data_IF_261675518757
#
_entry.id   IF_261675518757
#
_cell.length_a   1.000
_cell.length_b   1.000
_cell.length_c   1.000
_cell.angle_alpha   90.00
_cell.angle_beta   90.00
_cell.angle_gamma   90.00
#
_symmetry.space_group_name_H-M   'P 1'
#
loop_
_entity.id
_entity.type
_entity.pdbx_description
1 polymer ?
#
# COMPACT_ATOMS: atom_id res chain seq x y z
N UNK A 1 -30.55 35.18 -29.27
CA UNK A 1 -29.07 34.99 -30.31
C UNK A 1 -28.25 35.50 -28.64
N UNK A 2 -27.08 35.50 -28.18
CA UNK A 2 -26.63 34.12 -27.88
C UNK A 2 -25.36 34.71 -27.26
N UNK A 3 -24.81 33.36 -26.25
CA UNK A 3 -23.65 33.95 -25.67
C UNK A 3 -23.78 34.17 -25.17
N UNK A 4 -23.17 33.42 -23.51
CA UNK A 4 -22.47 31.65 -23.44
C UNK A 4 -21.67 31.61 -21.88
N UNK A 5 -21.75 30.93 -21.12
CA UNK A 5 -21.30 30.72 -19.57
C UNK A 5 -19.32 30.48 -19.79
N UNK A 6 -19.01 31.64 -19.45
CA UNK A 6 -17.89 31.61 -19.27
C UNK A 6 -17.41 32.20 -17.89
N UNK A 7 -17.85 32.83 -17.57
CA UNK A 7 -17.96 33.54 -16.17
C UNK A 7 -18.03 32.52 -15.17
N UNK A 8 -18.26 31.57 -14.89
CA UNK A 8 -18.26 30.88 -13.54
C UNK A 8 -17.74 29.69 -13.74
N UNK A 9 -16.88 29.06 -14.59
CA UNK A 9 -15.42 28.41 -14.31
C UNK A 9 -14.59 29.21 -14.08
N UNK A 10 -14.43 30.52 -14.03
CA UNK A 10 -13.11 31.08 -13.85
C UNK A 10 -13.10 31.45 -12.25
N UNK A 11 -14.29 31.43 -11.75
CA UNK A 11 -14.34 31.52 -10.13
C UNK A 11 -14.63 31.14 -9.57
N UNK A 12 -14.63 29.39 -9.65
CA UNK A 12 -14.37 28.05 -9.29
C UNK A 12 -13.12 27.63 -9.22
N UNK A 13 -12.08 28.31 -10.35
CA UNK A 13 -11.23 27.58 -9.94
C UNK A 13 -9.80 28.79 -9.20
N UNK A 14 -10.77 30.55 -9.02
CA UNK A 14 -9.67 30.94 -8.09
C UNK A 14 -10.07 30.72 -6.66
N UNK A 15 -11.51 29.98 -6.43
CA UNK A 15 -11.12 29.59 -4.69
C UNK A 15 -10.14 28.18 -4.53
N UNK A 16 -9.11 27.95 -5.50
CA UNK A 16 -8.50 26.66 -4.68
C UNK A 16 -6.94 27.57 -4.19
N UNK A 17 -6.67 28.67 -4.60
CA UNK A 17 -5.18 29.33 -4.36
C UNK A 17 -5.55 30.02 -3.16
N UNK A 18 -6.36 30.37 -2.61
CA UNK A 18 -5.89 31.39 -1.47
C UNK A 18 -6.55 30.72 -0.12
N UNK A 19 -5.55 30.50 1.02
CA UNK A 19 -5.86 30.12 2.63
C UNK A 19 -4.38 30.20 2.79
N UNK A 20 -4.08 31.29 3.60
CA UNK A 20 -2.76 31.54 3.93
C UNK A 20 -3.34 31.20 5.46
N UNK A 21 -2.05 30.62 6.02
CA UNK A 21 -1.56 31.05 7.75
C UNK A 21 -2.54 30.31 8.40
N UNK A 22 -2.84 28.82 8.39
CA UNK A 22 -2.96 28.15 9.92
C UNK A 22 -1.50 27.18 9.52
N UNK A 23 -1.03 26.34 10.97
CA UNK A 23 -0.72 25.52 10.43
C UNK A 23 -1.94 24.46 10.47
N UNK A 24 -1.41 23.50 8.75
CA UNK A 24 -1.81 23.35 8.25
C UNK A 24 -2.44 21.75 9.52
N UNK A 25 -4.07 21.66 10.27
CA UNK A 25 -3.67 20.68 11.12
C UNK A 25 -3.68 19.36 10.35
N UNK A 26 -2.48 18.25 10.43
CA UNK A 26 -2.09 17.16 9.95
C UNK A 26 -3.30 16.51 9.64
N UNK A 27 -3.68 16.11 8.43
CA UNK A 27 -4.42 15.23 7.92
C UNK A 27 -4.11 14.04 7.99
N UNK A 28 -5.06 13.01 8.47
CA UNK A 28 -4.64 11.57 8.39
C UNK A 28 -5.10 11.14 7.12
N UNK A 29 -4.24 11.08 5.90
CA UNK A 29 -4.39 10.30 4.89
C UNK A 29 -5.75 10.73 4.08
N UNK A 30 -5.57 10.27 2.61
CA UNK A 30 -6.74 10.41 1.50
C UNK A 30 -7.58 9.08 1.52
N UNK A 31 -7.94 8.43 2.65
CA UNK A 31 -8.80 7.80 3.41
C UNK A 31 -9.91 7.59 4.29
N UNK A 32 -11.13 7.91 4.81
CA UNK A 32 -11.83 7.91 5.61
C UNK A 32 -12.51 6.84 6.33
N UNK A 33 -11.94 7.11 7.47
CA UNK A 33 -12.49 5.64 8.51
C UNK A 33 -14.10 5.92 9.51
N UNK A 34 -14.52 5.22 9.39
CA UNK A 34 -15.95 5.30 10.24
C UNK A 34 -16.32 4.50 11.45
N UNK A 35 -15.45 3.35 11.40
CA UNK A 35 -15.67 2.35 13.31
C UNK A 35 -15.58 3.30 14.08
N UNK A 36 -16.23 3.04 15.21
CA UNK A 36 -16.07 4.32 16.31
C UNK A 36 -14.74 3.95 17.01
N UNK A 37 -14.31 2.64 17.08
CA UNK A 37 -12.72 2.29 17.50
C UNK A 37 -11.77 3.25 16.53
N UNK A 38 -11.86 2.83 15.15
CA UNK A 38 -10.97 3.90 14.32
C UNK A 38 -10.87 5.23 14.54
N UNK A 39 -12.81 6.00 14.82
CA UNK A 39 -12.71 7.28 15.01
C UNK A 39 -11.81 8.08 16.17
N UNK A 40 -11.90 6.74 17.35
CA UNK A 40 -11.31 7.33 18.44
C UNK A 40 -9.59 7.44 18.44
N UNK A 41 -8.80 6.41 17.34
CA UNK A 41 -7.62 6.17 16.99
C UNK A 41 -7.23 7.35 16.19
N UNK A 42 -8.19 8.16 15.06
CA UNK A 42 -7.69 9.14 14.30
C UNK A 42 -7.61 9.98 15.26
N UNK A 43 -8.95 10.41 16.49
CA UNK A 43 -8.36 11.90 17.49
C UNK A 43 -7.50 11.83 17.52
N UNK A 44 -6.88 10.66 18.57
CA UNK A 44 -5.74 10.51 19.29
C UNK A 44 -4.46 10.68 18.36
N UNK A 45 -4.57 9.96 17.23
CA UNK A 45 -3.36 10.25 16.19
C UNK A 45 -2.94 11.71 16.22
N UNK A 46 -3.71 13.01 15.93
CA UNK A 46 -4.29 13.70 15.56
C UNK A 46 -3.56 15.00 16.88
N UNK A 47 -4.15 14.93 18.13
CA UNK A 47 -3.75 15.11 19.69
C UNK A 47 -2.59 14.69 20.18
N UNK A 48 -2.72 13.17 20.49
CA UNK A 48 -1.20 12.33 21.25
C UNK A 48 -0.96 11.85 20.46
N UNK A 49 0.37 11.41 19.93
CA UNK A 49 0.18 10.25 19.21
C UNK A 49 1.02 8.96 20.16
N UNK A 50 1.38 9.37 21.56
CA UNK A 50 1.88 8.07 21.95
C UNK A 50 0.50 7.50 22.79
N UNK A 51 -0.85 8.24 23.15
CA UNK A 51 -2.08 7.89 23.34
C UNK A 51 -2.65 6.90 21.97
N UNK A 52 -2.49 7.17 20.83
CA UNK A 52 -2.52 6.64 19.26
C UNK A 52 -2.11 5.36 19.80
N UNK A 53 -1.50 5.07 19.63
CA UNK A 53 -0.62 3.86 19.79
C UNK A 53 -0.74 2.71 21.00
N UNK A 54 -1.18 3.09 21.96
CA UNK A 54 -1.46 2.26 23.30
C UNK A 54 -3.38 1.88 22.94
N UNK A 55 -4.20 3.20 22.33
CA UNK A 55 -5.82 2.84 22.24
C UNK A 55 -5.58 1.65 20.77
N UNK A 56 -4.80 1.94 20.05
CA UNK A 56 -4.84 0.96 18.99
C UNK A 56 -4.72 -0.30 19.46
N UNK A 57 -3.58 -1.16 20.20
CA UNK A 57 -3.69 -1.93 21.03
C UNK A 57 -4.38 -2.48 21.73
N UNK A 58 -5.15 -1.60 22.81
CA UNK A 58 -6.33 -1.83 23.65
C UNK A 58 -7.58 -2.43 22.16
N UNK A 59 -7.26 -1.50 21.00
CA UNK A 59 -8.97 -2.05 20.49
C UNK A 59 -8.29 -3.52 19.72
N UNK A 60 -7.83 -3.55 19.26
CA UNK A 60 -7.36 -4.72 18.90
C UNK A 60 -7.19 -5.44 19.44
N UNK A 61 -7.23 -5.70 21.44
CA UNK A 61 -6.97 -6.43 22.01
C UNK A 61 -8.49 -6.62 22.25
N UNK A 62 -9.56 -5.89 22.37
CA UNK A 62 -10.93 -6.00 22.73
C UNK A 62 -11.33 -6.87 21.43
N UNK A 63 -11.04 -6.92 20.57
CA UNK A 63 -11.59 -7.61 19.35
C UNK A 63 -11.07 -8.74 18.92
N UNK A 64 -10.10 -9.08 19.77
CA UNK A 64 -9.34 -10.20 20.30
C UNK A 64 -10.08 -11.40 21.11
N UNK A 65 -10.29 -10.56 21.79
CA UNK A 65 -11.24 -10.89 23.12
C UNK A 65 -13.05 -11.77 23.07
N UNK A 66 -13.60 -10.37 21.92
CA UNK A 66 -14.51 -10.55 21.60
C UNK A 66 -15.11 -12.10 20.56
N UNK A 67 -13.79 -12.24 19.56
CA UNK A 67 -13.56 -13.40 18.98
C UNK A 67 -13.50 -14.67 19.92
N UNK A 68 -12.76 -14.73 20.50
CA UNK A 68 -12.77 -15.59 21.25
C UNK A 68 -14.16 -16.35 22.19
N UNK A 69 -14.59 -15.12 22.75
CA UNK A 69 -15.96 -15.60 23.58
C UNK A 69 -16.84 -15.87 22.61
N UNK A 70 -16.82 -15.41 21.28
CA UNK A 70 -17.68 -16.16 19.89
C UNK A 70 -18.13 -17.06 19.84
N UNK A 71 -16.30 -17.78 19.58
CA UNK A 71 -15.64 -18.90 19.40
C UNK A 71 -16.32 -20.08 20.32
N UNK A 72 -15.70 -19.97 21.74
CA UNK A 72 -16.44 -20.23 23.27
C UNK A 72 -18.02 -20.50 23.03
N UNK A 73 -18.50 -19.43 22.80
CA UNK A 73 -20.11 -19.32 22.76
C UNK A 73 -20.76 -20.41 22.02
N UNK A 74 -20.35 -20.42 20.32
CA UNK A 74 -20.95 -20.84 19.38
C UNK A 74 -20.45 -22.47 19.26
N UNK A 75 -19.24 -23.00 20.08
CA UNK A 75 -19.31 -24.19 19.77
C UNK A 75 -20.24 -25.21 20.54
N UNK A 76 -20.63 -24.75 22.10
CA UNK A 76 -21.67 -24.93 22.79
C UNK A 76 -22.85 -25.39 21.94
N UNK A 77 -23.33 -24.63 21.12
CA UNK A 77 -24.70 -24.31 20.63
C UNK A 77 -25.26 -24.97 19.67
N UNK A 78 -24.66 -25.60 18.87
CA UNK A 78 -24.58 -25.42 17.55
C UNK A 78 -25.22 -27.47 17.23
N UNK A 79 -25.31 -28.30 18.48
CA UNK A 79 -25.46 -29.37 18.37
C UNK A 79 -27.00 -29.83 18.12
N UNK A 80 -27.50 -29.07 18.71
CA UNK A 80 -29.00 -28.60 19.03
C UNK A 80 -29.92 -27.48 18.12
N UNK A 81 -29.83 -26.95 17.27
CA UNK A 81 -29.96 -25.74 16.82
C UNK A 81 -30.80 -26.57 15.62
N UNK A 82 -32.04 -25.64 15.21
CA UNK A 82 -32.88 -26.11 13.65
C UNK A 82 -32.17 -25.75 12.47
N UNK A 83 -32.34 -26.07 11.23
CA UNK A 83 -31.92 -26.02 10.18
C UNK A 83 -31.97 -24.06 9.70
N UNK A 84 -32.73 -23.03 9.60
CA UNK A 84 -32.83 -22.11 9.90
C UNK A 84 -32.33 -21.16 10.97
N UNK A 85 -32.01 -21.49 12.14
CA UNK A 85 -31.54 -21.25 13.27
C UNK A 85 -29.84 -21.06 12.72
N UNK A 86 -29.35 -22.05 12.48
CA UNK A 86 -28.07 -22.16 11.83
C UNK A 86 -27.80 -21.24 10.77
N UNK A 87 -28.58 -20.79 9.96
CA UNK A 87 -28.60 -20.65 8.68
C UNK A 87 -28.46 -18.91 9.76
N UNK A 88 -29.14 -18.56 9.89
CA UNK A 88 -29.41 -17.13 10.78
C UNK A 88 -28.01 -17.15 11.40
N UNK A 89 -27.73 -17.68 11.93
CA UNK A 89 -26.22 -17.79 12.71
C UNK A 89 -25.23 -17.48 12.27
N UNK A 90 -24.97 -18.29 11.16
CA UNK A 90 -23.61 -18.26 9.75
C UNK A 90 -23.83 -17.13 9.53
N UNK A 91 -24.83 -16.11 8.99
CA UNK A 91 -25.14 -14.98 8.85
C UNK A 91 -24.59 -14.40 9.81
N UNK A 92 -24.95 -14.07 10.71
CA UNK A 92 -24.32 -13.26 11.82
C UNK A 92 -23.25 -13.15 12.11
N UNK A 93 -22.43 -14.45 12.41
CA UNK A 93 -21.01 -14.66 11.99
C UNK A 93 -20.24 -13.90 11.13
N UNK A 94 -20.58 -14.13 9.76
CA UNK A 94 -20.08 -13.74 8.41
C UNK A 94 -20.33 -11.66 8.77
N UNK A 95 -20.98 -11.70 9.47
CA UNK A 95 -21.44 -10.12 9.35
C UNK A 95 -20.52 -9.44 10.83
N UNK A 96 -20.60 -10.24 12.13
CA UNK A 96 -19.29 -9.77 12.82
C UNK A 96 -18.07 -10.28 12.48
N UNK A 97 -17.98 -10.76 11.85
CA UNK A 97 -16.40 -11.27 10.62
C UNK A 97 -16.10 -9.90 10.07
N UNK A 98 -17.28 -9.79 9.68
CA UNK A 98 -16.98 -8.99 8.46
C UNK A 98 -16.89 -7.17 8.82
N UNK A 99 -17.68 -6.96 10.09
CA UNK A 99 -17.26 -5.63 11.05
C UNK A 99 -16.12 -5.67 11.72
N UNK A 100 -15.56 -7.07 11.98
CA UNK A 100 -14.21 -6.52 13.12
C UNK A 100 -13.18 -6.46 11.81
N UNK A 101 -13.15 -7.50 10.97
CA UNK A 101 -12.35 -7.08 9.46
C UNK A 101 -12.23 -5.50 9.49
N UNK A 102 -13.29 -5.19 9.30
CA UNK A 102 -13.61 -3.29 8.33
C UNK A 102 -12.93 -2.65 9.54
N UNK A 103 -12.96 -2.79 10.70
CA UNK A 103 -12.37 -2.23 11.88
C UNK A 103 -10.91 -2.39 12.09
N UNK A 104 -10.15 -3.93 11.72
CA UNK A 104 -9.11 -3.66 12.08
C UNK A 104 -8.32 -3.27 10.94
N UNK A 105 -8.77 -3.16 10.02
CA UNK A 105 -8.07 -2.47 8.65
C UNK A 105 -8.32 -1.01 8.63
N UNK A 106 -9.28 -0.03 9.39
CA UNK A 106 -9.57 1.10 9.56
C UNK A 106 -8.45 1.37 10.47
N UNK A 107 -7.93 0.69 11.39
CA UNK A 107 -6.80 0.91 12.57
C UNK A 107 -5.42 0.47 11.55
N UNK A 108 -5.00 -0.84 11.30
CA UNK A 108 -3.82 -0.78 9.72
C UNK A 108 -3.53 0.49 9.52
N UNK A 109 -4.75 1.21 8.84
CA UNK A 109 -4.31 2.45 8.10
C UNK A 109 -4.35 3.57 8.63
N UNK A 110 -4.82 3.50 10.02
CA UNK A 110 -3.92 4.83 10.85
C UNK A 110 -2.85 4.44 11.35
N UNK A 111 -2.59 3.08 11.51
CA UNK A 111 -1.13 3.13 11.51
C UNK A 111 -0.03 3.52 10.82
N UNK A 112 -0.47 3.49 9.61
CA UNK A 112 0.38 3.60 7.98
C UNK A 112 0.16 5.27 8.37
N UNK A 113 -0.74 5.89 8.18
CA UNK A 113 -0.84 7.29 8.97
C UNK A 113 0.02 7.84 10.14
N UNK A 114 0.09 7.22 10.97
CA UNK A 114 1.12 7.74 12.35
C UNK A 114 2.36 7.15 11.69
N UNK A 115 2.58 6.57 10.75
CA UNK A 115 4.59 6.00 10.56
C UNK A 115 4.95 6.90 9.31
N UNK A 116 3.71 8.14 8.44
CA UNK A 116 4.10 9.05 7.71
C UNK A 116 4.29 10.21 8.90
N UNK A 117 3.23 10.91 9.85
CA UNK A 117 3.78 11.65 10.43
C UNK A 117 5.14 11.66 10.94
N UNK A 118 5.43 10.71 11.94
CA UNK A 118 6.69 10.32 12.35
C UNK A 118 7.89 10.57 11.47
N UNK A 119 7.68 10.33 10.46
CA UNK A 119 9.11 10.43 9.40
C UNK A 119 8.74 11.96 8.62
N UNK A 120 8.13 12.51 9.53
CA UNK A 120 7.79 14.04 8.76
C UNK A 120 7.03 13.92 7.42
N UNK A 121 7.07 13.22 6.79
CA UNK A 121 6.46 12.75 5.27
C UNK A 121 5.28 12.74 4.81
N UNK A 122 4.38 14.16 3.94
CA UNK A 122 3.28 14.03 3.69
C UNK A 122 2.87 12.81 3.07
N UNK A 123 1.43 12.79 2.69
CA UNK A 123 0.47 11.57 2.56
C UNK A 123 0.02 12.16 1.62
N UNK A 124 0.19 11.43 -0.12
CA UNK A 124 0.16 11.90 -1.45
C UNK A 124 -1.42 12.31 -1.49
N UNK A 125 -1.80 13.88 -1.94
CA UNK A 125 -3.20 14.25 -1.55
C UNK A 125 -4.02 13.55 -3.04
N UNK A 126 -5.37 13.08 -2.85
CA UNK A 126 -6.30 12.27 -3.48
C UNK A 126 -6.28 13.44 -5.25
N UNK A 127 -5.95 12.10 -6.13
CA UNK A 127 -5.65 12.63 -7.34
C UNK A 127 -7.49 12.37 -8.37
N UNK A 128 -8.46 12.01 -7.53
CA UNK A 128 -9.53 11.53 -7.83
C UNK A 128 -10.25 12.77 -9.22
N UNK A 129 -9.80 14.04 -8.72
CA UNK A 129 -10.09 15.37 -9.97
C UNK A 129 -9.24 15.35 -11.28
N UNK A 130 -8.59 14.57 -11.60
CA UNK A 130 -7.27 14.84 -11.98
C UNK A 130 -6.87 16.20 -12.05
N UNK A 131 -5.93 16.35 -13.47
CA UNK A 131 -5.56 17.44 -13.53
C UNK A 131 -3.73 17.71 -13.38
N UNK A 132 -3.27 18.76 -13.34
CA UNK A 132 -1.69 18.81 -12.62
C UNK A 132 -1.60 18.73 -10.98
N UNK A 133 -1.20 17.56 -11.14
CA UNK A 133 -0.92 17.59 -9.64
C UNK A 133 0.52 17.69 -9.36
N UNK A 134 0.75 19.03 -8.34
CA UNK A 134 1.60 19.12 -7.84
C UNK A 134 2.63 17.98 -6.28
N UNK A 135 3.57 17.28 -6.60
CA UNK A 135 4.32 16.80 -5.27
C UNK A 135 4.83 18.45 -4.46
N UNK A 136 4.27 17.79 -3.39
CA UNK A 136 5.43 18.96 -2.53
C UNK A 136 6.86 19.02 -2.81
N UNK A 137 7.29 19.77 -1.43
CA UNK A 137 8.80 19.54 -1.24
C UNK A 137 8.56 18.42 -0.49
N UNK A 138 9.45 16.87 -1.51
CA UNK A 138 9.40 15.57 -1.13
C UNK A 138 10.40 15.34 -0.08
N UNK A 139 11.00 15.15 0.86
CA UNK A 139 12.28 14.62 1.95
C UNK A 139 12.59 13.35 0.88
N UNK A 140 12.87 13.49 -0.01
CA UNK A 140 13.99 12.23 -0.55
C UNK A 140 13.97 11.17 -0.16
N UNK A 141 15.30 11.73 1.04
CA UNK A 141 15.74 10.92 1.84
C UNK A 141 15.41 10.31 2.57
N UNK A 142 14.56 11.14 3.91
CA UNK A 142 13.74 10.57 4.66
C UNK A 142 12.83 9.27 4.08
N UNK A 143 12.27 9.46 2.71
CA UNK A 143 11.63 7.83 1.73
C UNK A 143 11.76 7.08 1.65
N UNK A 144 13.68 7.45 1.53
CA UNK A 144 14.59 6.56 0.67
C UNK A 144 15.55 5.59 1.65
N UNK A 145 16.72 6.55 1.80
CA UNK A 145 18.04 6.31 2.31
C UNK A 145 17.76 5.34 3.92
N UNK A 146 16.76 6.52 4.77
CA UNK A 146 16.50 6.22 5.85
C UNK A 146 15.56 4.77 6.37
N UNK A 147 14.87 4.69 5.26
CA UNK A 147 13.81 3.16 5.76
C UNK A 147 14.32 2.37 5.02
N UNK A 148 15.20 2.16 4.29
CA UNK A 148 15.67 1.32 3.16
C UNK A 148 17.42 0.91 3.22
N UNK A 149 17.83 -0.66 3.69
CA UNK A 149 19.06 -0.66 3.36
C UNK A 149 19.60 0.02 1.68
N UNK A 150 20.97 -0.50 2.13
CA UNK A 150 21.79 0.15 0.02
C UNK A 150 21.18 -0.67 -0.86
N UNK A 151 20.93 -2.04 -0.57
CA UNK A 151 20.44 -3.08 -1.21
C UNK A 151 18.93 -2.71 -1.92
N UNK A 152 18.37 -2.86 -0.27
CA UNK A 152 16.98 -2.71 -0.86
C UNK A 152 16.36 -1.40 -1.65
N UNK A 153 17.21 -0.95 -1.48
CA UNK A 153 16.83 0.99 -2.37
C UNK A 153 17.44 0.45 -3.82
N UNK A 154 18.53 -0.23 -3.95
CA UNK A 154 18.78 -0.70 -5.44
C UNK A 154 17.68 -1.49 -6.74
N UNK A 155 17.16 -2.24 -5.13
CA UNK A 155 16.37 -2.81 -5.64
C UNK A 155 14.97 -2.06 -6.04
N UNK A 156 14.05 -1.32 -5.43
CA UNK A 156 13.38 -0.36 -5.09
C UNK A 156 13.58 0.15 -6.73
N UNK A 157 14.56 0.99 -6.90
CA UNK A 157 15.27 1.59 -8.14
C UNK A 157 14.61 0.98 -9.69
N UNK A 158 15.43 -0.25 -9.27
CA UNK A 158 15.11 -0.75 -10.37
C UNK A 158 13.70 -1.41 -10.91
N UNK A 159 12.77 -1.85 -9.70
CA UNK A 159 11.46 -1.80 -9.96
C UNK A 159 10.82 -0.59 -10.45
N UNK A 160 11.04 0.63 -10.10
CA UNK A 160 10.93 1.84 -10.45
C UNK A 160 10.49 1.84 -12.06
N UNK A 161 12.20 1.68 -12.44
CA UNK A 161 12.23 1.80 -13.91
C UNK A 161 11.55 0.54 -15.03
N UNK A 162 11.60 -0.51 -14.28
CA UNK A 162 10.54 -1.39 -14.76
C UNK A 162 9.56 -1.28 -15.12
N UNK A 163 8.31 -0.60 -13.94
CA UNK A 163 7.18 -0.32 -14.20
C UNK A 163 7.30 1.03 -15.19
N UNK A 164 8.06 2.24 -15.29
CA UNK A 164 7.76 3.11 -15.52
C UNK A 164 8.32 2.43 -17.10
N UNK A 165 9.21 1.96 -17.39
CA UNK A 165 9.22 1.56 -18.65
C UNK A 165 8.79 0.67 -19.24
N UNK A 166 7.87 -0.34 -18.58
CA UNK A 166 7.00 -1.16 -19.29
C UNK A 166 5.60 -0.40 -19.85
N UNK A 167 5.45 0.61 -18.88
CA UNK A 167 4.24 1.40 -19.28
C UNK A 167 3.96 1.84 -20.63
N UNK A 168 5.33 2.16 -21.29
CA UNK A 168 5.31 2.84 -22.72
C UNK A 168 6.36 4.11 -22.40
N UNK A 169 6.80 4.24 -23.99
CA UNK A 169 7.25 5.59 -23.56
C UNK A 169 6.71 7.22 -23.40
N UNK A 170 6.95 6.79 -22.06
CA UNK A 170 6.23 8.41 -21.87
C UNK A 170 7.92 9.36 -21.87
N UNK A 171 7.81 10.32 -22.67
CA UNK A 171 8.90 10.85 -22.64
C UNK A 171 9.59 11.57 -21.37
N UNK A 172 10.33 10.75 -21.04
CA UNK A 172 11.10 10.97 -19.99
C UNK A 172 12.90 12.05 -20.10
N UNK A 173 12.63 12.20 -21.78
CA UNK A 173 13.65 13.02 -22.15
C UNK A 173 13.01 14.84 -21.90
N UNK A 174 14.29 14.63 -21.09
CA UNK A 174 14.75 16.59 -21.51
C UNK A 174 14.04 17.01 -19.70
N UNK A 175 14.67 16.95 -18.56
CA UNK A 175 15.08 17.40 -17.64
C UNK A 175 13.98 18.89 -17.02
N UNK A 176 12.82 18.32 -17.47
CA UNK A 176 10.97 18.59 -17.32
C UNK A 176 10.39 17.18 -16.99
N UNK A 177 10.36 17.56 -15.54
CA UNK A 177 10.10 16.19 -15.04
C UNK A 177 8.02 16.72 -14.35
N UNK A 178 7.52 16.67 -15.38
CA UNK A 178 5.99 16.46 -16.15
C UNK A 178 6.02 15.26 -16.72
N UNK A 179 5.12 14.34 -15.79
CA UNK A 179 5.16 12.95 -16.35
C UNK A 179 3.61 13.25 -16.61
N UNK A 180 2.83 12.83 -18.01
CA UNK A 180 1.51 12.77 -18.18
C UNK A 180 1.29 11.30 -18.51
N UNK A 181 0.38 11.07 -17.48
CA UNK A 181 -0.37 9.59 -17.15
C UNK A 181 -1.59 9.75 -17.50
N UNK A 182 -2.70 8.35 -17.36
CA UNK A 182 -3.53 8.31 -16.72
C UNK A 182 -3.57 7.89 -16.38
N UNK A 183 -4.71 8.57 -15.46
CA UNK A 183 -5.02 7.87 -13.69
C UNK A 183 -5.35 6.61 -13.25
N UNK A 184 -5.78 5.44 -14.10
CA UNK A 184 -5.73 4.25 -14.14
C UNK A 184 -4.18 3.68 -13.68
N UNK A 185 -3.47 4.47 -15.13
CA UNK A 185 -2.05 3.94 -14.72
C UNK A 185 -1.18 4.39 -13.59
N UNK A 186 -1.91 5.49 -13.19
CA UNK A 186 -1.10 6.33 -11.72
C UNK A 186 -1.64 5.48 -10.77
N UNK A 187 -2.83 4.71 -10.52
CA UNK A 187 -3.35 3.92 -9.62
C UNK A 187 -2.67 2.45 -10.05
N UNK A 188 -2.67 1.98 -10.73
CA UNK A 188 -1.91 0.33 -10.97
C UNK A 188 -0.59 0.31 -10.75
N UNK A 189 0.27 2.13 -11.42
CA UNK A 189 1.53 1.76 -10.58
C UNK A 189 1.94 2.02 -9.20
N UNK A 190 0.89 2.61 -8.54
CA UNK A 190 1.09 2.71 -7.20
C UNK A 190 0.78 1.16 -6.34
N UNK A 191 -0.13 1.12 -7.03
CA UNK A 191 -0.91 -0.31 -5.93
C UNK A 191 0.09 -1.75 -6.55
N UNK A 192 1.12 -1.57 -7.60
CA UNK A 192 2.22 -2.28 -7.90
C UNK A 192 3.44 -2.35 -7.07
N UNK A 193 3.70 -0.68 -6.78
CA UNK A 193 4.88 -0.19 -5.43
C UNK A 193 4.84 -1.21 -4.64
N UNK A 194 3.13 -0.77 -3.76
CA UNK A 194 2.69 -0.83 -2.91
C UNK A 194 3.12 -2.17 -2.40
N UNK A 195 2.48 -3.41 -3.55
CA UNK A 195 2.62 -4.74 -3.20
C UNK A 195 4.01 -5.02 -3.32
N UNK A 196 5.04 -4.50 -4.19
CA UNK A 196 6.69 -4.76 -4.16
C UNK A 196 6.86 -4.42 -3.23
N UNK A 197 6.61 -3.19 -2.41
CA UNK A 197 7.08 -2.50 -0.75
C UNK A 197 6.83 -3.77 0.03
N UNK A 198 5.76 -4.32 0.20
CA UNK A 198 5.25 -5.78 1.31
C UNK A 198 6.38 -6.80 0.78
N UNK A 199 6.69 -7.42 -0.23
CA UNK A 199 7.70 -8.18 -0.93
C UNK A 199 8.77 -7.47 -0.39
N UNK A 200 9.30 -6.78 -1.05
CA UNK A 200 10.55 -6.16 -0.12
C UNK A 200 11.15 -6.44 1.23
N UNK A 201 10.16 -5.68 2.00
CA UNK A 201 10.34 -6.25 3.58
C UNK A 201 10.05 -7.13 3.96
N UNK A 202 9.79 -8.36 3.23
CA UNK A 202 9.47 -9.54 3.62
C UNK A 202 10.79 -10.20 3.58
N UNK A 203 11.35 -10.32 2.04
CA UNK A 203 12.62 -10.45 2.15
C UNK A 203 13.45 -10.12 2.70
N UNK A 204 13.76 -9.17 2.55
CA UNK A 204 15.19 -8.39 3.78
C UNK A 204 14.70 -8.81 5.38
N UNK A 205 13.68 -9.06 5.62
CA UNK A 205 13.72 -9.53 7.09
C UNK A 205 14.11 -11.06 6.98
N UNK A 206 13.93 -11.77 5.78
CA UNK A 206 14.34 -13.22 5.74
C UNK A 206 15.50 -13.04 5.83
N UNK A 207 16.03 -12.42 4.80
CA UNK A 207 17.57 -12.29 4.83
C UNK A 207 18.10 -12.06 5.88
N UNK A 208 17.64 -11.07 6.09
CA UNK A 208 18.52 -10.31 7.66
C UNK A 208 18.37 -11.89 8.91
N UNK A 209 17.46 -12.26 8.98
CA UNK A 209 17.59 -13.94 9.66
C UNK A 209 17.93 -14.51 9.42
N UNK A 210 18.67 -15.01 8.33
CA UNK A 210 19.00 -16.31 7.29
C UNK A 210 20.92 -15.75 7.98
N UNK A 211 20.89 -14.44 7.92
CA UNK A 211 22.23 -14.15 7.83
C UNK A 211 22.81 -14.07 9.28
N UNK A 212 21.93 -13.65 9.98
CA UNK A 212 22.07 -13.98 11.89
C UNK A 212 21.76 -15.34 12.67
N UNK A 213 21.44 -16.19 11.65
CA UNK A 213 21.34 -17.37 11.60
C UNK A 213 22.55 -18.70 11.36
N UNK A 214 23.17 -17.87 10.26
CA UNK A 214 24.28 -18.83 9.86
C UNK A 214 25.45 -17.57 10.74
N UNK A 215 25.23 -16.71 10.83
CA UNK A 215 26.58 -15.94 11.50
C UNK A 215 26.66 -16.92 13.19
N UNK A 216 25.23 -17.44 13.47
CA UNK A 216 25.12 -17.53 14.97
C UNK A 216 25.80 -19.26 15.13
N UNK A 217 25.55 -20.35 13.52
CA UNK A 217 26.25 -21.12 13.14
C UNK A 217 27.59 -21.72 13.70
N UNK A 218 28.20 -20.35 13.03
CA UNK A 218 29.54 -20.03 13.15
C UNK A 218 30.31 -19.99 14.50
N UNK A 219 29.31 -19.60 15.50
CA UNK A 219 29.83 -18.93 17.21
C UNK A 219 29.68 -20.70 18.15
N UNK A 220 29.04 -21.50 17.47
CA UNK A 220 28.52 -23.04 17.89
C UNK A 220 29.15 -23.57 17.90
N UNK A 221 30.67 -23.65 17.37
CA UNK A 221 31.21 -24.77 17.00
C UNK A 221 33.46 -24.88 17.67
N UNK A 222 32.98 -24.32 18.83
CA UNK A 222 34.06 -24.13 19.53
C UNK A 222 34.25 -25.59 21.12
N UNK A 223 33.91 -26.55 20.61
CA UNK A 223 34.04 -27.51 21.47
C UNK A 223 33.75 -28.62 21.09
N UNK A 224 33.72 -29.28 20.13
CA UNK A 224 33.87 -30.60 19.67
C UNK A 224 35.15 -31.01 18.35
N UNK A 225 35.93 -31.13 18.47
CA UNK A 225 36.89 -32.20 18.29
C UNK A 225 37.91 -32.46 16.65
N UNK A 226 38.32 -32.54 16.45
CA UNK A 226 38.66 -32.99 14.97
C UNK A 226 38.50 -34.45 14.69
N UNK A 227 37.46 -34.10 13.82
CA UNK A 227 37.25 -35.48 12.79
C UNK A 227 35.83 -35.61 12.38
N UNK A 228 35.04 -34.75 11.27
CA UNK A 228 34.50 -35.10 10.30
C UNK A 228 34.00 -33.72 9.69
N UNK A 229 34.77 -33.25 9.04
CA UNK A 229 34.49 -32.61 7.59
C UNK A 229 34.25 -33.17 6.28
N UNK A 230 32.98 -34.04 6.53
CA UNK A 230 33.42 -34.53 4.99
C UNK A 230 31.90 -34.19 4.32
N UNK A 231 31.34 -33.00 4.37
CA UNK A 231 30.62 -31.90 3.90
C UNK A 231 31.37 -30.97 3.30
N UNK A 232 31.94 -30.66 2.37
CA UNK A 232 31.13 -29.30 1.78
C UNK A 232 32.29 -27.87 2.05
N UNK A 233 33.46 -28.08 1.55
CA UNK A 233 34.13 -26.62 1.37
C UNK A 233 33.32 -26.14 -0.32
N UNK A 234 32.17 -25.71 0.34
CA UNK A 234 31.24 -25.04 -0.70
C UNK A 234 30.62 -23.41 -0.25
N UNK A 235 31.36 -22.70 -0.38
CA UNK A 235 31.37 -21.18 -0.66
C UNK A 235 31.03 -20.72 0.79
N UNK A 236 32.17 -20.03 1.49
CA UNK A 236 32.55 -18.86 2.39
C UNK A 236 31.65 -17.39 1.16
N UNK A 237 31.03 -17.67 0.26
CA UNK A 237 30.16 -16.83 -0.27
C UNK A 237 28.73 -16.58 0.79
N UNK A 238 29.35 -16.18 1.67
CA UNK A 238 27.80 -15.42 2.63
C UNK A 238 26.67 -15.05 1.66
N UNK A 239 25.62 -14.83 1.11
CA UNK A 239 24.96 -13.95 0.07
C UNK A 239 25.19 -12.56 0.67
N UNK A 240 25.70 -12.31 -0.51
CA UNK A 240 26.29 -10.51 0.14
C UNK A 240 25.83 -9.55 0.28
N UNK A 241 25.12 -9.72 -0.64
CA UNK A 241 23.88 -8.49 -1.38
C UNK A 241 22.66 -9.08 -0.84
N UNK A 242 21.19 -8.65 -1.00
CA UNK A 242 20.12 -9.17 -0.87
C UNK A 242 19.83 -9.37 -2.06
N UNK A 243 20.40 -8.73 -3.27
CA UNK A 243 19.94 -8.85 -4.78
C UNK A 243 20.49 -10.21 -4.75
N UNK A 244 21.27 -10.82 -5.11
CA UNK A 244 21.61 -12.47 -5.04
C UNK A 244 20.78 -13.12 -4.50
N UNK A 245 20.40 -12.91 -3.61
CA UNK A 245 19.22 -13.67 -2.59
C UNK A 245 18.10 -13.85 -3.09
N UNK A 246 17.65 -12.45 -3.85
CA UNK A 246 16.17 -12.67 -4.54
C UNK A 246 16.47 -13.55 -5.62
N UNK A 247 17.82 -13.62 -6.43
CA UNK A 247 17.98 -14.32 -7.53
C UNK A 247 17.61 -15.57 -7.68
N UNK A 248 18.16 -15.54 -6.41
CA UNK A 248 18.02 -17.44 -6.16
C UNK A 248 16.39 -17.98 -6.37
N UNK A 249 15.34 -17.12 -5.98
CA UNK A 249 14.08 -17.82 -5.67
C UNK A 249 13.55 -18.15 -6.94
N UNK A 250 12.66 -19.53 -6.86
CA UNK A 250 12.06 -19.95 -8.09
C UNK A 250 10.73 -19.25 -7.62
N UNK A 251 9.54 -19.37 -9.12
CA UNK A 251 8.03 -18.52 -8.80
C UNK A 251 7.44 -18.99 -7.92
N UNK A 252 7.34 -20.11 -7.16
CA UNK A 252 7.03 -20.68 -5.90
C UNK A 252 6.84 -19.22 -4.58
N UNK A 253 8.13 -19.04 -4.78
CA UNK A 253 8.83 -18.74 -3.55
C UNK A 253 8.84 -17.04 -3.55
N UNK A 254 8.52 -16.73 -4.67
CA UNK A 254 8.24 -15.27 -5.27
C UNK A 254 7.21 -15.03 -4.80
N UNK A 255 6.13 -15.97 -5.41
CA UNK A 255 4.81 -15.64 -5.22
C UNK A 255 3.99 -16.09 -3.39
N UNK A 256 4.68 -16.93 -2.39
CA UNK A 256 4.62 -16.41 -1.32
C UNK A 256 4.95 -15.87 -0.63
N UNK A 257 6.10 -14.92 -0.92
CA UNK A 257 6.74 -13.56 -0.44
C UNK A 257 6.17 -12.33 -1.09
N UNK A 258 4.94 -12.43 -2.14
CA UNK A 258 4.29 -11.52 -2.76
C UNK A 258 2.81 -11.54 -2.33
N UNK A 259 2.22 -12.82 -1.41
CA UNK A 259 1.12 -12.71 -1.57
C UNK A 259 1.12 -12.20 -0.14
N UNK A 260 0.15 -11.25 0.20
CA UNK A 260 -0.16 -11.00 1.26
C UNK A 260 -1.00 -11.25 2.49
N UNK A 261 -0.50 -11.60 4.10
CA UNK A 261 -0.88 -12.48 4.64
C UNK A 261 -1.99 -12.35 5.08
N UNK A 262 -2.23 -10.98 5.39
CA UNK A 262 -3.47 -10.32 5.72
C UNK A 262 -4.80 -9.99 4.82
N UNK A 263 -6.13 -10.44 5.08
CA UNK A 263 -7.24 -10.04 4.38
C UNK A 263 -7.15 -7.91 4.69
N UNK A 264 -7.11 -7.78 6.07
CA UNK A 264 -7.31 -6.66 6.69
C UNK A 264 -6.16 -5.48 5.90
N UNK A 265 -4.92 -6.18 5.94
CA UNK A 265 -3.74 -5.12 5.23
C UNK A 265 -4.40 -4.69 3.49
N UNK A 266 -4.82 -6.31 2.55
CA UNK A 266 -5.19 -6.00 1.35
C UNK A 266 -6.32 -4.93 1.37
N UNK A 267 -7.44 -5.25 2.28
CA UNK A 267 -8.18 -3.67 2.24
C UNK A 267 -7.81 -2.42 2.71
N UNK A 268 -6.99 -2.62 3.29
CA UNK A 268 -6.32 -1.21 3.86
C UNK A 268 -5.70 -0.48 2.55
N UNK A 269 -4.64 -1.53 1.96
CA UNK A 269 -4.08 -1.18 0.36
C UNK A 269 -5.37 -0.42 -0.46
N UNK A 270 -5.91 -1.35 -0.54
CA UNK A 270 -7.17 -1.29 -1.85
C UNK A 270 -8.29 0.27 -1.53
N UNK A 271 -8.10 0.40 -0.17
CA UNK A 271 -9.05 1.31 0.31
C UNK A 271 -7.77 2.80 0.21
N UNK A 272 -6.35 2.44 0.25
CA UNK A 272 -5.69 3.62 0.18
C UNK A 272 -5.91 3.82 -1.09
N UNK A 273 -5.72 2.83 -2.47
CA UNK A 273 -5.43 3.13 -3.93
C UNK A 273 -6.64 3.90 -4.02
N UNK A 274 -7.89 3.23 -3.47
CA UNK A 274 -9.60 3.90 -4.40
C UNK A 274 -9.33 5.60 -3.73
N UNK A 275 -9.42 5.35 -2.37
CA UNK A 275 -9.08 6.82 -1.76
C UNK A 275 -7.85 8.00 -2.76
N UNK A 276 -7.12 7.51 -3.20
CA UNK A 276 -6.20 8.12 -4.05
C UNK A 276 -6.75 8.57 -5.54
N UNK A 277 -6.85 7.84 -5.70
CA UNK A 277 -7.31 7.49 -7.47
C UNK A 277 -9.04 7.17 -8.10
N UNK A 278 -9.37 6.78 -6.93
CA UNK A 278 -11.11 6.21 -7.41
C UNK A 278 -11.27 5.29 -7.54
N UNK A 279 -12.17 4.29 -8.04
CA UNK A 279 -12.01 2.87 -8.35
C UNK A 279 -11.31 2.65 -10.07
N UNK A 280 -10.95 1.77 -9.28
CA UNK A 280 -9.75 1.22 -10.73
C UNK A 280 -10.66 1.00 -11.86
N UNK A 281 -11.68 -0.13 -11.46
CA UNK A 281 -12.28 -0.46 -12.07
C UNK A 281 -13.18 0.12 -13.18
N UNK A 282 -13.89 1.01 -12.78
CA UNK A 282 -14.17 2.45 -13.49
C UNK A 282 -13.13 3.10 -14.34
N UNK A 283 -12.38 3.19 -13.65
CA UNK A 283 -11.17 3.88 -14.39
C UNK A 283 -10.56 3.33 -15.75
N UNK A 284 -10.50 2.11 -15.72
CA UNK A 284 -10.48 1.28 -16.74
C UNK A 284 -11.27 0.72 -17.88
N UNK A 285 -12.78 1.05 -17.53
CA UNK A 285 -13.74 0.86 -18.46
C UNK A 285 -13.99 2.46 -19.52
N UNK A 286 -13.76 3.11 -18.41
CA UNK A 286 -13.32 4.47 -19.18
C UNK A 286 -12.21 4.74 -20.02
N UNK A 287 -10.83 3.97 -20.02
CA UNK A 287 -9.97 4.33 -20.50
C UNK A 287 -10.38 3.20 -21.48
N UNK A 288 -10.57 1.90 -21.59
CA UNK A 288 -11.08 1.23 -22.73
C UNK A 288 -12.48 1.63 -23.56
N UNK A 289 -13.20 2.58 -23.35
CA UNK A 289 -14.02 3.43 -23.97
C UNK A 289 -13.30 4.44 -24.57
N UNK A 290 -12.52 5.21 -23.92
CA UNK A 290 -11.85 6.14 -24.52
C UNK A 290 -11.31 6.25 -25.86
N UNK A 291 -10.43 4.97 -25.53
CA UNK A 291 -9.34 4.28 -26.46
C UNK A 291 -9.80 3.42 -27.53
N UNK A 292 -10.82 2.92 -27.46
CA UNK A 292 -11.40 1.70 -27.71
C UNK A 292 -10.34 0.52 -28.42
N UNK A 293 -10.71 0.09 -29.89
CA UNK A 293 -9.62 -0.78 -30.15
C UNK A 293 -8.27 0.15 -30.76
N UNK A 294 -7.00 -0.54 -29.92
CA UNK A 294 -5.84 -0.06 -30.19
C UNK A 294 -5.28 -0.84 -31.18
N UNK A 295 -4.22 -0.31 -32.20
CA UNK A 295 -3.54 -1.27 -32.78
C UNK A 295 -2.06 -1.07 -32.76
N UNK A 296 -1.43 0.30 -32.25
CA UNK A 296 -0.13 0.61 -31.33
C UNK A 296 0.02 1.73 -30.29
N UNK A 297 1.38 1.83 -29.44
CA UNK A 297 1.16 2.26 -28.96
C UNK A 297 1.08 4.35 -29.16
N UNK A 298 1.32 4.29 -30.24
CA UNK A 298 1.10 5.85 -30.96
C UNK A 298 -0.13 5.78 -31.21
N UNK A 299 -0.69 5.41 -31.39
CA UNK A 299 -2.29 5.43 -31.75
C UNK A 299 -3.00 5.37 -30.15
N UNK A 300 -2.58 4.49 -29.17
CA UNK A 300 -3.00 4.87 -27.86
C UNK A 300 -2.74 6.36 -27.34
N UNK A 301 -1.25 6.92 -27.26
CA UNK A 301 -0.90 8.05 -26.67
C UNK A 301 -1.92 9.54 -27.81
N UNK A 302 -2.27 9.31 -29.28
CA UNK A 302 -2.97 10.24 -29.91
C UNK A 302 -4.51 10.26 -29.33
N UNK A 303 -4.56 9.43 -28.82
CA UNK A 303 -6.44 9.18 -28.80
C UNK A 303 -6.39 9.43 -27.49
N UNK A 304 -6.07 8.68 -26.64
CA UNK A 304 -5.76 9.94 -25.09
C UNK A 304 -5.38 11.53 -25.08
N UNK A 305 -4.75 11.60 -25.84
CA UNK A 305 -4.42 13.09 -25.70
C UNK A 305 -5.58 14.02 -26.48
N UNK A 306 -6.69 13.17 -27.72
CA UNK A 306 -8.01 13.32 -28.19
C UNK A 306 -9.31 13.31 -27.06
N UNK A 307 -9.23 12.31 -26.21
CA UNK A 307 -10.14 12.41 -25.01
C UNK A 307 -9.48 13.59 -24.11
N UNK A 308 -8.47 13.49 -24.08
CA UNK A 308 -8.07 14.50 -22.67
C UNK A 308 -8.60 15.81 -23.21
N UNK A 309 -8.64 16.41 -24.66
CA UNK A 309 -9.10 17.33 -25.05
C UNK A 309 -10.56 17.47 -25.36
N UNK A 310 -11.71 16.42 -24.69
CA UNK A 310 -13.03 16.38 -24.87
C UNK A 310 -13.02 16.48 -23.61
N UNK A 311 -11.97 16.52 -22.51
CA UNK A 311 -12.71 16.68 -21.18
C UNK A 311 -13.43 15.07 -20.89
N UNK A 312 -13.07 14.06 -21.68
CA UNK A 312 -13.34 12.64 -21.33
C UNK A 312 -12.34 12.49 -19.82
#
# INVERSE_FOLDING_TARGET
RAGGPVRRAQLAAMRASSSSSVPELWKAGPADVYSGQAQKALYLLKEDQMLFESAVDEALEMLQSQRAEEEATQGSLDDKAKEDTLVLRRRMKEVRQNERARIVTELLYLKVCSKFKQLSVPLIAPMKGGGDVKFGSLDLKGLTSDIYSKDALDLVREHLFRIIGQQGSTSFMGGMAVVQIALFQAGQVYAMSSLFGYYLRRVDARYQLEKLAGSFGAFGDEASGPESSVFGDQDEGSMSSLKDYVSQFGPAEVQRMTTIASVEAQMAMEQQVTALFGDLRTLKEKLVGALGQVSSNEEATMKLEEAIQRGE
#
